data_IF_516793545541
#
_entry.id   IF_516793545541
#
_cell.length_a   1.000
_cell.length_b   1.000
_cell.length_c   1.000
_cell.angle_alpha   90.00
_cell.angle_beta   90.00
_cell.angle_gamma   90.00
#
_symmetry.space_group_name_H-M   'P 1'
#
loop_
_entity.id
_entity.type
_entity.pdbx_description
1 polymer ?
#
# COMPACT_ATOMS: atom_id res chain seq x y z
N UNK A 1 -49.51 -13.80 27.29
CA UNK A 1 -48.29 -12.57 26.73
C UNK A 1 -46.83 -12.68 26.86
N UNK A 2 -46.60 -13.41 27.96
CA UNK A 2 -45.24 -14.00 28.28
C UNK A 2 -44.31 -14.60 27.21
N UNK A 3 -45.21 -15.85 26.33
CA UNK A 3 -44.66 -16.78 25.57
C UNK A 3 -43.79 -15.87 24.50
N UNK A 4 -44.92 -14.96 23.79
CA UNK A 4 -44.51 -13.81 22.93
C UNK A 4 -43.10 -13.40 23.38
N UNK A 5 -43.16 -12.76 24.57
CA UNK A 5 -42.23 -11.94 24.79
C UNK A 5 -40.25 -13.01 24.91
N UNK A 6 -40.28 -14.34 25.46
CA UNK A 6 -39.38 -15.09 25.94
C UNK A 6 -38.57 -15.49 24.38
N UNK A 7 -39.89 -15.78 23.18
CA UNK A 7 -39.35 -15.88 22.15
C UNK A 7 -39.06 -15.10 20.65
N UNK A 8 -39.66 -13.63 21.10
CA UNK A 8 -38.28 -12.50 20.53
C UNK A 8 -37.35 -12.35 21.22
N UNK A 9 -37.24 -12.13 22.80
CA UNK A 9 -35.90 -12.00 23.58
C UNK A 9 -35.24 -13.03 22.79
N UNK A 10 -35.62 -14.65 22.58
CA UNK A 10 -33.99 -15.60 21.86
C UNK A 10 -34.03 -15.38 20.49
N UNK A 11 -34.79 -14.78 19.71
CA UNK A 11 -34.33 -14.45 18.56
C UNK A 11 -33.37 -13.22 18.39
N UNK A 12 -33.83 -12.35 19.32
CA UNK A 12 -33.01 -11.16 19.44
C UNK A 12 -31.25 -11.40 19.73
N UNK A 13 -31.88 -12.16 20.52
CA UNK A 13 -30.21 -12.71 21.54
C UNK A 13 -29.70 -13.82 20.28
N UNK A 14 -29.86 -14.19 19.56
CA UNK A 14 -29.21 -15.27 18.47
C UNK A 14 -28.88 -14.78 17.70
N UNK A 15 -29.87 -13.64 17.02
CA UNK A 15 -28.93 -12.39 16.47
C UNK A 15 -28.10 -11.36 16.70
N UNK A 16 -27.60 -11.64 18.23
CA UNK A 16 -26.50 -10.76 18.56
C UNK A 16 -25.21 -11.58 18.49
N UNK A 17 -25.36 -13.73 18.71
CA UNK A 17 -24.58 -13.72 18.35
C UNK A 17 -24.13 -14.58 16.91
N UNK A 18 -24.66 -14.14 15.42
CA UNK A 18 -24.28 -14.25 14.78
C UNK A 18 -23.76 -12.75 14.00
N UNK A 19 -23.32 -12.27 15.07
CA UNK A 19 -22.40 -10.92 14.34
C UNK A 19 -21.20 -11.54 13.60
N UNK A 20 -20.62 -11.30 12.13
CA UNK A 20 -19.05 -11.60 11.75
C UNK A 20 -18.52 -10.79 12.91
N UNK A 21 -17.08 -11.73 13.07
CA UNK A 21 -16.12 -10.98 13.83
C UNK A 21 -15.15 -10.77 12.38
N UNK A 22 -15.57 -8.80 12.69
CA UNK A 22 -14.82 -8.25 11.61
C UNK A 22 -13.13 -8.51 12.21
N UNK A 23 -12.69 -9.51 10.94
CA UNK A 23 -10.70 -9.54 11.02
C UNK A 23 -9.92 -8.45 10.54
N UNK A 24 -9.48 -7.87 11.30
CA UNK A 24 -8.61 -6.80 11.04
C UNK A 24 -7.58 -7.53 9.80
N UNK A 25 -7.60 -6.74 8.58
CA UNK A 25 -6.66 -7.48 7.81
C UNK A 25 -5.03 -7.25 7.94
N UNK A 26 -4.04 -8.44 7.58
CA UNK A 26 -2.69 -8.37 7.87
C UNK A 26 -1.97 -7.88 6.63
N UNK A 27 -1.05 -7.40 6.11
CA UNK A 27 0.06 -6.97 5.44
C UNK A 27 1.18 -8.47 5.54
N UNK A 28 0.86 -9.27 4.48
CA UNK A 28 1.30 -10.54 5.08
C UNK A 28 2.90 -10.48 3.97
N UNK A 29 3.06 -9.89 2.95
CA UNK A 29 4.13 -9.47 2.33
C UNK A 29 3.94 -8.11 1.66
N UNK A 30 5.17 -7.00 1.27
CA UNK A 30 5.16 -6.27 0.08
C UNK A 30 6.14 -6.39 -0.67
N UNK A 31 6.05 -6.48 -2.12
CA UNK A 31 6.75 -6.24 -3.30
C UNK A 31 6.87 -4.80 -3.93
N UNK A 32 8.34 -4.64 -4.10
CA UNK A 32 8.59 -3.65 -4.80
C UNK A 32 9.04 -3.75 -6.32
N UNK A 33 8.79 -3.71 -7.47
CA UNK A 33 9.03 -3.30 -8.88
C UNK A 33 9.48 -2.30 -9.33
N UNK A 34 10.91 -2.03 -9.56
CA UNK A 34 11.58 -0.59 -10.10
C UNK A 34 12.36 -0.42 -11.30
N UNK A 35 11.87 0.52 -12.20
CA UNK A 35 12.05 0.66 -13.40
C UNK A 35 12.55 2.54 -13.47
N UNK A 36 13.43 2.84 -14.38
CA UNK A 36 14.43 4.19 -14.45
C UNK A 36 12.57 5.34 -14.55
N UNK A 37 11.78 4.69 -14.64
CA UNK A 37 10.87 5.52 -15.17
C UNK A 37 9.27 5.56 -13.71
N UNK A 38 9.11 4.26 -13.34
CA UNK A 38 8.23 3.89 -12.54
C UNK A 38 8.48 2.85 -11.91
N UNK A 39 7.71 2.58 -10.89
CA UNK A 39 7.64 1.88 -9.84
C UNK A 39 6.69 1.26 -9.40
N UNK A 40 6.28 -0.18 -9.16
CA UNK A 40 4.85 -0.63 -8.83
C UNK A 40 5.06 -1.18 -6.99
N UNK A 41 4.40 -0.90 -6.00
CA UNK A 41 4.60 -1.39 -4.75
C UNK A 41 2.78 -2.20 -5.22
N UNK A 42 3.63 -3.40 -4.18
CA UNK A 42 2.14 -4.51 -3.97
C UNK A 42 2.28 -4.64 -2.65
N UNK A 43 0.89 -4.83 -1.53
CA UNK A 43 0.94 -5.60 -0.81
C UNK A 43 -0.14 -6.59 -0.97
N UNK A 44 0.25 -7.40 -0.21
CA UNK A 44 -0.43 -8.90 -0.14
C UNK A 44 -0.91 -8.91 0.92
N UNK A 45 -2.24 -9.05 0.50
CA UNK A 45 -3.31 -8.67 2.16
C UNK A 45 -4.19 -9.94 2.74
N UNK A 46 -4.25 -10.35 3.71
CA UNK A 46 -5.29 -11.62 4.47
C UNK A 46 -6.56 -11.35 3.98
N UNK A 47 -7.22 -10.09 3.51
CA UNK A 47 -8.80 -9.80 3.56
C UNK A 47 -8.31 -8.53 3.34
N UNK A 48 -9.49 -8.18 2.32
CA UNK A 48 -10.35 -6.95 1.73
C UNK A 48 -9.90 -5.86 2.81
N UNK A 49 -8.84 -4.67 2.46
CA UNK A 49 -8.71 -2.89 3.02
C UNK A 49 -8.70 -1.86 2.38
N UNK A 50 -9.73 -1.51 3.05
CA UNK A 50 -9.89 0.20 2.39
C UNK A 50 -8.67 0.94 2.49
N UNK A 51 -8.33 1.60 1.57
CA UNK A 51 -7.11 2.52 1.11
C UNK A 51 -7.05 4.06 0.69
N UNK A 52 -6.36 4.54 1.47
CA UNK A 52 -5.94 5.94 1.35
C UNK A 52 -4.90 6.46 0.73
N UNK A 53 -4.57 6.79 -0.70
CA UNK A 53 -3.34 7.48 -0.87
C UNK A 53 -2.76 8.55 -1.47
N UNK A 54 -2.03 9.44 -0.52
CA UNK A 54 -1.59 11.11 -0.81
C UNK A 54 -0.76 11.09 -0.76
N UNK A 55 -0.05 12.31 -1.68
CA UNK A 55 1.04 12.98 -1.73
C UNK A 55 1.39 14.12 -0.46
N UNK A 56 2.37 13.91 0.38
CA UNK A 56 2.35 15.11 0.95
C UNK A 56 4.03 15.70 0.56
N UNK A 57 3.85 17.05 1.06
CA UNK A 57 5.74 17.89 0.44
C UNK A 57 6.26 18.31 1.62
N UNK A 58 7.09 18.63 1.48
CA UNK A 58 8.10 19.16 2.76
C UNK A 58 8.49 18.52 4.15
N UNK A 59 9.01 16.92 3.26
CA UNK A 59 9.78 16.56 2.94
C UNK A 59 8.82 15.88 1.76
N UNK A 60 8.54 15.49 0.54
CA UNK A 60 8.17 14.48 -0.63
C UNK A 60 8.16 13.17 -0.02
N UNK A 61 6.35 12.87 0.50
CA UNK A 61 6.06 11.12 0.87
C UNK A 61 4.95 11.37 -0.16
N UNK A 62 4.89 9.75 -0.52
CA UNK A 62 4.04 9.22 -0.33
C UNK A 62 3.01 8.50 0.45
N UNK A 63 2.49 8.65 1.09
CA UNK A 63 1.38 8.04 2.32
C UNK A 63 0.22 7.05 1.57
N UNK A 64 0.53 5.75 2.39
CA UNK A 64 -0.32 4.93 1.69
C UNK A 64 -1.24 4.49 3.23
N UNK A 65 -2.55 4.84 3.80
CA UNK A 65 -3.34 4.23 4.65
C UNK A 65 -4.28 3.02 4.16
N UNK A 66 -4.52 2.38 5.48
CA UNK A 66 -5.04 1.13 5.23
C UNK A 66 -5.43 1.06 6.10
N UNK A 67 -7.06 1.05 6.31
CA UNK A 67 -7.85 1.03 7.28
C UNK A 67 -7.74 -0.60 7.96
N UNK A 68 -8.34 -0.63 9.31
CA UNK A 68 -8.37 -1.62 10.11
C UNK A 68 -7.33 -2.82 9.48
N UNK A 69 -6.15 -2.26 9.51
CA UNK A 69 -4.82 -3.11 8.54
C UNK A 69 -4.06 -3.15 10.14
N UNK A 70 -3.31 -4.71 10.04
CA UNK A 70 -1.81 -4.83 10.66
C UNK A 70 -0.92 -4.82 9.62
N UNK A 71 0.37 -4.73 10.36
CA UNK A 71 1.72 -5.24 9.48
C UNK A 71 2.63 -6.72 10.17
N UNK A 72 2.37 -7.83 9.35
CA UNK A 72 2.62 -8.89 9.62
C UNK A 72 3.95 -9.48 9.35
N UNK A 73 4.82 -8.34 8.60
CA UNK A 73 5.93 -8.65 7.54
C UNK A 73 6.97 -7.37 8.08
N UNK A 74 8.29 -7.56 7.10
CA UNK A 74 9.65 -6.46 7.45
C UNK A 74 10.01 -5.41 6.17
N UNK A 75 9.24 -4.13 6.00
CA UNK A 75 9.27 -3.43 4.96
C UNK A 75 11.04 -3.04 4.84
N UNK A 76 11.61 -2.94 6.12
CA UNK A 76 13.01 -2.61 5.50
C UNK A 76 13.82 -3.80 4.60
N UNK A 77 12.71 -5.11 4.58
CA UNK A 77 13.62 -6.01 3.29
C UNK A 77 14.09 -5.29 2.12
N UNK A 78 12.99 -4.51 1.46
CA UNK A 78 12.42 -4.07 0.26
C UNK A 78 13.81 -3.57 -0.20
N UNK A 79 14.17 -4.09 -1.38
CA UNK A 79 15.11 -3.72 -2.13
C UNK A 79 14.78 -1.97 -2.98
N UNK A 80 14.98 -1.20 -2.64
CA UNK A 80 14.73 0.29 -2.74
C UNK A 80 15.60 0.61 -4.42
N UNK A 81 16.85 -0.11 -4.70
CA UNK A 81 17.57 0.12 -5.61
C UNK A 81 16.80 0.70 -7.40
N UNK A 82 17.20 1.61 -7.66
CA UNK A 82 16.35 1.99 -9.25
C UNK A 82 15.08 2.70 -9.18
N UNK A 83 14.49 2.56 -7.66
CA UNK A 83 13.04 3.14 -7.76
C UNK A 83 13.00 4.65 -7.62
N UNK A 84 11.95 5.37 -6.94
CA UNK A 84 11.85 7.08 -6.33
C UNK A 84 12.11 7.15 -5.06
N UNK A 85 11.71 5.84 -4.17
CA UNK A 85 11.33 5.88 -2.81
C UNK A 85 12.76 5.60 -2.18
N UNK A 86 13.65 6.35 -1.21
CA UNK A 86 14.55 6.65 -0.18
C UNK A 86 14.39 6.08 0.63
N UNK A 87 13.26 5.72 1.43
CA UNK A 87 12.82 4.99 2.64
C UNK A 87 11.64 4.81 2.99
N UNK A 88 11.48 3.78 3.53
CA UNK A 88 10.00 3.36 3.68
C UNK A 88 9.57 3.30 5.29
N UNK A 89 8.80 3.38 6.05
CA UNK A 89 8.22 4.01 7.26
C UNK A 89 6.85 2.89 7.56
N UNK A 90 6.52 2.38 8.63
CA UNK A 90 5.11 2.25 8.96
C UNK A 90 4.69 2.33 10.75
N UNK A 91 3.78 2.66 10.47
CA UNK A 91 3.39 2.80 12.07
C UNK A 91 1.46 2.63 12.21
N UNK A 92 1.26 2.51 13.03
CA UNK A 92 -0.69 2.66 13.78
C UNK A 92 -0.82 3.71 13.73
N UNK A 93 -2.07 3.10 12.93
CA UNK A 93 -2.92 4.61 12.31
C UNK A 93 -4.11 4.70 13.11
N UNK A 94 -4.59 5.91 13.99
CA UNK A 94 -6.06 5.84 14.58
C UNK A 94 -6.20 4.38 15.30
N UNK A 95 -5.59 4.04 16.15
CA UNK A 95 -5.37 2.42 17.02
C UNK A 95 -5.42 1.27 16.37
N UNK A 96 -6.09 1.22 14.66
CA UNK A 96 -6.04 0.01 14.08
C UNK A 96 -6.26 0.14 12.88
N UNK A 97 -5.85 1.17 11.99
CA UNK A 97 -5.27 1.35 10.41
C UNK A 97 -3.51 1.18 10.51
N UNK A 98 -3.29 1.02 9.64
CA UNK A 98 -1.65 0.94 9.22
C UNK A 98 -1.68 2.12 8.44
N UNK A 99 -0.52 2.66 8.73
CA UNK A 99 0.27 3.82 7.75
C UNK A 99 1.51 3.52 7.44
N UNK A 100 1.57 3.33 5.71
CA UNK A 100 3.20 3.18 4.91
C UNK A 100 3.45 4.59 4.37
N UNK A 101 4.54 5.59 4.96
CA UNK A 101 5.17 5.94 4.27
C UNK A 101 6.34 5.84 3.60
N UNK A 102 6.29 6.48 2.69
CA UNK A 102 7.19 6.05 1.61
C UNK A 102 7.91 7.90 1.33
N UNK A 103 9.75 7.71 1.72
CA UNK A 103 9.95 9.22 1.63
C UNK A 103 10.82 9.12 0.14
N UNK A 104 10.44 10.03 -0.86
CA UNK A 104 10.17 10.16 -2.16
C UNK A 104 11.68 11.14 -2.67
N UNK A 105 12.92 10.47 -3.50
CA UNK A 105 13.64 11.68 -3.98
C UNK A 105 13.02 12.23 -5.15
N UNK A 106 12.21 12.17 -5.93
CA UNK A 106 11.83 12.73 -6.77
C UNK A 106 9.91 12.90 -6.70
N UNK A 107 9.15 13.67 -7.34
CA UNK A 107 8.34 13.96 -7.68
C UNK A 107 7.68 12.60 -8.58
N UNK A 108 6.71 11.90 -8.59
CA UNK A 108 5.92 10.82 -8.49
C UNK A 108 4.25 11.21 -8.81
N UNK A 109 3.84 10.46 -9.82
CA UNK A 109 2.33 10.39 -10.26
C UNK A 109 2.08 9.15 -9.41
N UNK A 110 0.99 8.80 -8.21
CA UNK A 110 0.69 7.51 -8.09
C UNK A 110 -0.87 7.28 -8.79
N UNK A 111 -0.67 6.03 -9.17
CA UNK A 111 -2.70 5.17 -9.04
C UNK A 111 -2.51 4.38 -8.29
N UNK A 112 -3.39 4.15 -7.54
CA UNK A 112 -4.15 2.58 -6.87
C UNK A 112 -5.00 2.29 -7.74
N UNK A 113 -5.07 0.56 -7.31
CA UNK A 113 -6.59 -0.07 -7.00
C UNK A 113 -6.13 -1.40 -6.61
N UNK A 114 -7.11 -1.94 -5.74
CA UNK A 114 -7.33 -3.59 -5.34
C UNK A 114 -7.49 -4.41 -6.09
N UNK A 115 -6.58 -5.65 -5.90
CA UNK A 115 -7.45 -6.95 -6.57
C UNK A 115 -7.90 -7.83 -5.90
N UNK A 116 -9.57 -8.46 -5.78
CA UNK A 116 -9.87 -9.48 -5.32
C UNK A 116 -8.98 -11.16 -5.07
N UNK A 117 -8.75 -11.68 -4.26
CA UNK A 117 -8.14 -12.78 -4.56
C UNK A 117 -8.47 -13.90 -5.35
N UNK A 118 -7.64 -14.60 -6.19
CA UNK A 118 -7.65 -15.88 -6.94
C UNK A 118 -6.96 -16.97 -6.42
N UNK A 119 -6.78 -18.03 -7.52
CA UNK A 119 -6.17 -19.68 -6.90
C UNK A 119 -4.31 -19.25 -6.48
N UNK A 120 -3.60 -18.61 -6.84
CA UNK A 120 -2.45 -18.64 -6.22
C UNK A 120 -2.28 -17.10 -5.04
N UNK A 121 -2.96 -16.12 -5.22
CA UNK A 121 -2.69 -15.18 -4.15
C UNK A 121 -3.97 -14.50 -3.66
N UNK A 122 -4.00 -13.96 -2.39
CA UNK A 122 -5.00 -13.35 -1.56
C UNK A 122 -5.74 -11.98 -1.92
N UNK A 123 -5.77 -11.12 -1.08
CA UNK A 123 -6.42 -9.71 -1.57
C UNK A 123 -5.14 -8.90 -1.97
N UNK A 124 -4.88 -7.86 -2.77
CA UNK A 124 -3.87 -6.96 -3.40
C UNK A 124 -4.50 -5.43 -2.89
N UNK A 125 -3.22 -4.76 -2.41
CA UNK A 125 -3.26 -3.34 -2.77
C UNK A 125 -1.90 -3.05 -3.75
N UNK A 126 -2.01 -2.70 -5.23
CA UNK A 126 -1.53 -2.14 -6.14
C UNK A 126 -1.17 -0.92 -5.92
N UNK A 127 0.32 0.01 -6.04
CA UNK A 127 0.20 1.19 -5.96
C UNK A 127 1.28 1.48 -7.24
N UNK A 128 0.77 2.15 -8.02
CA UNK A 128 1.84 2.51 -9.20
C UNK A 128 2.44 3.79 -9.29
N UNK A 129 3.18 4.23 -9.45
CA UNK A 129 4.24 5.61 -9.36
C UNK A 129 4.87 5.74 -10.38
N UNK A 130 4.70 6.59 -11.54
CA UNK A 130 5.46 6.74 -12.53
C UNK A 130 5.84 8.59 -12.22
N UNK A 131 7.18 8.00 -12.54
CA UNK A 131 8.00 9.40 -12.74
C UNK A 131 9.40 9.31 -14.00
N UNK A 132 9.49 10.71 -13.96
CA UNK A 132 10.88 10.99 -15.23
C UNK A 132 11.68 9.95 -14.92
N UNK A 133 12.36 9.27 -16.01
CA UNK A 133 13.42 8.91 -15.61
C UNK A 133 14.83 9.66 -15.64
N UNK A 134 15.73 9.05 -14.60
CA UNK A 134 16.76 9.84 -14.24
C UNK A 134 17.72 10.03 -15.08
N UNK A 135 17.88 10.90 -16.14
CA UNK A 135 18.39 11.13 -17.32
C UNK A 135 20.30 10.69 -16.82
N UNK A 136 20.45 10.13 -17.21
CA UNK A 136 21.93 9.56 -16.95
C UNK A 136 23.15 10.84 -17.64
N UNK A 137 23.90 11.70 -16.87
CA UNK A 137 24.21 13.01 -17.53
C UNK A 137 25.10 12.15 -18.72
N UNK A 138 24.27 12.21 -19.98
CA UNK A 138 25.71 12.38 -21.01
C UNK A 138 26.68 13.24 -21.09
N UNK A 139 27.97 12.74 -21.05
CA UNK A 139 28.83 13.35 -21.54
C UNK A 139 28.70 13.98 -22.49
N UNK A 140 29.00 15.55 -22.34
CA UNK A 140 28.65 16.48 -23.71
C UNK A 140 29.42 15.77 -24.75
N UNK A 141 28.94 15.74 -25.42
CA UNK A 141 29.35 15.31 -27.18
C UNK A 141 30.85 16.47 -27.40
N UNK A 142 31.92 16.23 -26.88
CA UNK A 142 33.19 17.29 -27.67
C UNK A 142 33.18 17.02 -28.27
N UNK A 143 33.00 17.99 -29.48
CA UNK A 143 33.44 17.91 -30.88
C UNK A 143 34.40 17.58 -31.48
N UNK A 144 34.67 16.85 -31.89
CA UNK A 144 35.78 16.12 -32.42
C UNK A 144 36.44 17.29 -32.65
N UNK A 145 37.48 17.52 -32.45
CA UNK A 145 38.58 18.70 -32.95
C UNK A 145 38.75 18.26 -35.06
N UNK A 146 38.29 16.85 -35.40
CA UNK A 146 38.74 16.75 -36.27
C UNK A 146 38.04 16.96 -37.50
N UNK A 147 37.20 18.42 -37.39
CA UNK A 147 35.96 18.35 -38.61
C UNK A 147 37.66 19.72 -39.60
N UNK A 148 38.28 19.03 -40.53
CA UNK A 148 38.68 19.62 -41.53
C UNK A 148 38.10 21.16 -42.34
#
# INVERSE_FOLDING_TARGET
>A
MVLRRCCLFAVLLSLLLCAPLVQSAQVDNVRLWAAPDHARLVFDLSGHAEADIFLLDDPRRLVIDLDESGLNTELSSLNLDGSAITAVRSGVRDGNGLRVVLELSRTVEPRHFTLPPNDQYGHRLVVDMEYPAKVPWRTPLIPSSDDP
#
